data_IF_897724847359
#
_entry.id   IF_897724847359
#
_cell.length_a   1.000
_cell.length_b   1.000
_cell.length_c   1.000
_cell.angle_alpha   90.00
_cell.angle_beta   90.00
_cell.angle_gamma   90.00
#
_symmetry.space_group_name_H-M   'P 1'
#
loop_
_entity.id
_entity.type
_entity.pdbx_description
1 polymer ?
#
# COMPACT_ATOMS: atom_id res chain seq x y z
N UNK A 1 46.04 -35.40 -47.37
CA UNK A 1 44.99 -34.46 -46.72
C UNK A 1 44.79 -34.45 -45.26
N UNK A 2 45.02 -36.28 -44.55
CA UNK A 2 44.09 -36.21 -43.53
C UNK A 2 44.84 -36.61 -42.36
N UNK A 3 46.37 -35.67 -42.29
CA UNK A 3 46.70 -35.55 -41.04
C UNK A 3 46.71 -34.54 -40.12
N UNK A 4 46.56 -33.51 -40.76
CA UNK A 4 46.86 -31.83 -40.36
C UNK A 4 45.26 -31.54 -39.65
N UNK A 5 44.34 -32.40 -40.57
CA UNK A 5 42.93 -31.59 -39.54
C UNK A 5 42.44 -32.70 -38.39
N UNK A 6 43.08 -33.98 -38.32
CA UNK A 6 42.95 -34.18 -37.11
C UNK A 6 43.58 -33.37 -35.91
N UNK A 7 44.87 -32.87 -36.22
CA UNK A 7 45.40 -32.00 -34.70
C UNK A 7 45.07 -30.82 -35.00
N UNK A 8 44.18 -29.81 -35.81
CA UNK A 8 43.54 -28.89 -35.32
C UNK A 8 42.33 -29.14 -34.80
N UNK A 9 41.81 -30.35 -35.05
CA UNK A 9 40.48 -30.60 -34.17
C UNK A 9 40.34 -30.62 -32.77
N UNK A 10 41.53 -31.84 -32.47
CA UNK A 10 42.10 -31.83 -31.02
C UNK A 10 42.47 -30.95 -30.19
N UNK A 11 43.43 -29.36 -31.04
CA UNK A 11 43.69 -28.56 -30.20
C UNK A 11 42.42 -27.43 -29.79
N UNK A 12 41.62 -27.63 -31.15
CA UNK A 12 40.01 -26.76 -31.04
C UNK A 12 39.04 -26.97 -29.51
N UNK A 13 39.43 -28.78 -29.24
CA UNK A 13 38.23 -29.32 -28.37
C UNK A 13 39.58 -29.18 -26.72
N UNK A 14 40.30 -28.73 -26.45
CA UNK A 14 41.17 -28.62 -25.65
C UNK A 14 40.88 -27.29 -25.53
N UNK A 15 41.27 -26.96 -26.05
CA UNK A 15 40.70 -24.81 -25.95
C UNK A 15 39.45 -24.82 -25.51
N UNK A 16 38.58 -25.28 -25.75
CA UNK A 16 36.84 -25.59 -25.73
C UNK A 16 36.54 -25.74 -23.84
N UNK A 17 37.07 -26.89 -23.70
CA UNK A 17 37.38 -27.76 -22.16
C UNK A 17 38.19 -26.40 -20.96
N UNK A 18 39.28 -26.32 -21.23
CA UNK A 18 40.04 -24.87 -20.71
C UNK A 18 39.11 -23.60 -19.98
N UNK A 19 38.19 -23.42 -21.18
CA UNK A 19 37.37 -22.49 -21.50
C UNK A 19 36.04 -22.82 -20.43
N UNK A 20 35.44 -23.66 -19.98
CA UNK A 20 35.02 -24.22 -19.63
C UNK A 20 34.73 -24.59 -18.28
N UNK A 21 36.21 -25.01 -17.31
CA UNK A 21 36.41 -24.66 -16.09
C UNK A 21 37.12 -23.77 -15.04
N UNK A 22 37.07 -22.67 -16.05
CA UNK A 22 36.77 -21.59 -15.44
C UNK A 22 34.87 -20.80 -15.29
N UNK A 23 34.42 -21.76 -14.27
CA UNK A 23 33.06 -21.80 -13.94
C UNK A 23 33.34 -20.78 -12.97
N UNK A 24 32.89 -19.16 -13.79
CA UNK A 24 33.16 -18.39 -12.28
C UNK A 24 32.91 -18.63 -11.02
N UNK A 25 33.79 -18.73 -10.10
CA UNK A 25 34.06 -18.88 -8.82
C UNK A 25 33.37 -17.08 -8.85
N UNK A 26 32.03 -17.43 -8.75
CA UNK A 26 31.14 -16.30 -8.13
C UNK A 26 31.81 -15.55 -7.21
N UNK A 27 32.15 -14.39 -6.96
CA UNK A 27 32.91 -13.90 -5.88
C UNK A 27 31.57 -13.50 -5.16
N UNK A 28 31.53 -14.10 -4.01
CA UNK A 28 30.53 -14.05 -3.25
C UNK A 28 30.48 -12.43 -2.38
N UNK A 29 30.91 -11.27 -3.02
CA UNK A 29 30.69 -10.24 -2.34
C UNK A 29 29.61 -9.27 -2.31
N UNK A 30 28.54 -9.96 -2.50
CA UNK A 30 27.41 -9.58 -2.19
C UNK A 30 27.35 -9.28 -0.06
N UNK A 31 25.93 -8.26 -0.11
CA UNK A 31 25.42 -8.78 1.30
C UNK A 31 25.20 -9.84 1.73
N UNK A 32 25.24 -10.23 3.00
CA UNK A 32 25.13 -11.28 3.44
C UNK A 32 24.38 -10.80 4.54
N UNK A 33 23.01 -10.85 4.89
CA UNK A 33 22.04 -10.88 6.03
C UNK A 33 21.77 -11.84 6.66
N UNK A 34 21.80 -11.65 7.76
CA UNK A 34 21.18 -12.69 9.00
C UNK A 34 20.65 -12.17 9.95
N UNK A 35 18.95 -12.53 10.18
CA UNK A 35 18.05 -12.18 10.35
C UNK A 35 18.34 -12.19 12.46
N UNK A 36 18.21 -11.36 13.04
CA UNK A 36 18.25 -11.44 14.36
C UNK A 36 16.89 -10.94 15.15
N UNK A 37 15.99 -10.58 14.90
CA UNK A 37 14.87 -10.64 14.79
C UNK A 37 13.79 -10.68 13.49
N UNK A 38 12.55 -11.43 13.94
CA UNK A 38 11.51 -11.46 13.01
C UNK A 38 10.38 -11.50 13.79
N UNK A 39 9.35 -11.25 12.97
CA UNK A 39 8.14 -10.89 13.24
C UNK A 39 6.97 -11.57 12.31
N UNK A 40 5.71 -12.39 12.72
CA UNK A 40 5.33 -12.79 12.18
C UNK A 40 4.46 -12.08 11.25
N UNK A 41 4.22 -12.46 9.62
CA UNK A 41 3.84 -11.51 8.51
C UNK A 41 3.09 -12.16 7.73
N UNK A 42 2.42 -11.60 7.01
CA UNK A 42 1.33 -12.55 5.68
C UNK A 42 2.27 -12.41 4.68
N UNK A 43 1.84 -13.12 3.18
CA UNK A 43 1.60 -13.43 2.23
C UNK A 43 2.78 -11.62 1.42
N UNK A 44 3.51 -11.84 1.34
CA UNK A 44 4.21 -10.17 0.20
C UNK A 44 3.06 -10.33 -0.97
N UNK A 45 2.70 -8.97 -0.60
CA UNK A 45 1.39 -8.65 -1.51
C UNK A 45 2.09 -7.81 -3.21
N UNK A 46 1.38 -7.53 -4.25
CA UNK A 46 2.02 -6.47 -4.81
C UNK A 46 1.28 -5.37 -5.39
N UNK A 47 1.19 -3.86 -5.49
CA UNK A 47 0.86 -3.38 -5.76
C UNK A 47 0.88 -2.85 -7.31
N UNK A 48 1.82 -2.84 -7.84
CA UNK A 48 2.11 -3.17 -9.02
C UNK A 48 2.15 -1.82 -9.94
N UNK A 49 1.18 -1.86 -10.85
CA UNK A 49 1.41 -0.08 -11.47
C UNK A 49 0.04 0.84 -10.93
N UNK A 50 0.48 1.09 -9.74
CA UNK A 50 -0.43 2.11 -8.53
C UNK A 50 0.34 2.27 -7.32
N UNK A 51 -0.39 4.10 -7.33
CA UNK A 51 0.68 4.61 -6.01
C UNK A 51 -0.39 4.57 -5.22
N UNK A 52 -0.67 3.08 -4.49
CA UNK A 52 -1.23 2.72 -3.44
C UNK A 52 -0.50 1.92 -2.14
N UNK A 53 0.92 2.29 -2.14
CA UNK A 53 1.59 1.75 -1.25
C UNK A 53 1.56 1.79 0.30
N UNK A 54 0.42 2.88 0.43
CA UNK A 54 -0.13 3.48 1.77
C UNK A 54 -1.36 2.37 2.21
N UNK A 55 -2.11 2.37 1.26
CA UNK A 55 -3.06 0.73 1.49
C UNK A 55 -2.48 -0.73 1.62
N UNK A 56 -1.66 -0.92 1.03
CA UNK A 56 -1.00 -2.09 0.86
C UNK A 56 0.29 -2.34 2.56
N UNK A 57 0.64 -1.24 2.54
CA UNK A 57 1.74 -1.29 3.72
C UNK A 57 1.08 -1.02 4.95
N UNK A 58 -0.13 -0.07 4.92
CA UNK A 58 -0.80 0.00 6.25
C UNK A 58 -1.93 -1.51 6.41
N UNK A 59 -2.46 -2.33 5.81
CA UNK A 59 -3.12 -3.47 5.79
C UNK A 59 -2.18 -4.91 6.09
N UNK A 60 -0.86 -4.42 5.19
CA UNK A 60 0.30 -5.72 5.56
C UNK A 60 0.15 -5.58 7.00
N UNK A 61 0.81 -4.46 7.81
CA UNK A 61 1.13 -3.79 9.41
C UNK A 61 -0.79 -4.59 10.18
N UNK A 62 -1.50 -4.10 9.60
CA UNK A 62 -2.95 -4.53 10.73
C UNK A 62 -3.22 -5.95 10.42
N UNK A 63 -2.56 -6.84 9.69
CA UNK A 63 -2.90 -8.23 9.69
C UNK A 63 -1.65 -8.67 10.17
N UNK A 64 -0.60 -8.02 10.57
CA UNK A 64 0.13 -8.61 11.32
C UNK A 64 -0.20 -8.27 12.92
N UNK A 65 -0.87 -7.55 12.85
CA UNK A 65 -1.37 -7.33 14.02
C UNK A 65 -2.87 -8.24 14.41
N UNK A 66 -3.29 -8.87 13.66
CA UNK A 66 -4.15 -10.22 13.43
C UNK A 66 -3.51 -11.17 14.04
N UNK A 67 -2.16 -11.64 13.39
CA UNK A 67 -1.47 -12.52 14.14
C UNK A 67 -1.08 -12.50 15.77
N UNK A 68 -0.40 -11.06 15.77
CA UNK A 68 0.05 -10.79 16.62
C UNK A 68 -1.04 -10.99 17.86
N UNK A 69 -2.51 -10.62 17.45
CA UNK A 69 -3.26 -10.49 18.90
C UNK A 69 -3.92 -12.40 18.81
N UNK A 70 -3.39 -13.23 17.87
CA UNK A 70 -4.11 -14.23 18.07
C UNK A 70 -5.23 -14.30 16.77
N UNK A 71 -5.88 -13.68 16.06
CA UNK A 71 -7.33 -13.70 15.35
C UNK A 71 -6.67 -14.41 14.23
N UNK A 72 -5.67 -14.58 13.93
CA UNK A 72 -5.76 -15.88 12.44
C UNK A 72 -4.91 -14.82 11.22
N UNK A 73 -4.97 -15.42 10.18
CA UNK A 73 -4.15 -14.80 9.13
C UNK A 73 -5.98 -14.54 8.26
N UNK A 74 -5.20 -13.30 7.83
CA UNK A 74 -6.57 -12.55 6.86
C UNK A 74 -5.49 -11.83 5.80
N UNK A 75 -6.52 -11.42 4.47
CA UNK A 75 -5.98 -10.81 3.66
C UNK A 75 -6.92 -9.99 3.22
N UNK A 76 -6.73 -8.86 3.52
CA UNK A 76 -7.65 -7.38 3.69
C UNK A 76 -7.61 -6.89 1.97
N UNK A 77 -8.79 -6.44 2.13
CA UNK A 77 -8.91 -5.27 0.71
C UNK A 77 -8.48 -3.93 0.52
N UNK A 78 -7.76 -3.78 -0.36
CA UNK A 78 -6.79 -2.36 -0.17
C UNK A 78 -7.42 -1.68 -1.37
N UNK A 79 -7.80 -2.25 -2.06
CA UNK A 79 -9.44 -1.13 -3.41
C UNK A 79 -10.45 -0.79 -2.37
N UNK A 80 -11.03 -1.65 -1.43
CA UNK A 80 -11.29 -1.30 -0.85
C UNK A 80 -11.69 -0.01 0.11
N UNK A 81 -10.45 0.36 0.35
CA UNK A 81 -9.73 1.40 1.39
C UNK A 81 -9.54 2.54 0.30
N UNK A 82 -8.96 2.45 -1.20
CA UNK A 82 -8.27 3.08 -1.63
C UNK A 82 -10.02 4.20 -2.25
N UNK A 83 -10.66 3.16 -2.20
CA UNK A 83 -12.14 3.58 -2.95
C UNK A 83 -12.80 4.47 -2.36
N UNK A 84 -12.66 4.49 -0.93
CA UNK A 84 -13.29 5.30 -0.22
C UNK A 84 -12.27 6.44 0.29
N UNK A 85 -10.72 6.30 0.73
CA UNK A 85 -10.23 7.87 0.46
C UNK A 85 -10.22 8.61 -0.71
N UNK A 86 -10.73 7.58 -1.63
CA UNK A 86 -10.63 8.20 -3.08
C UNK A 86 -11.71 9.22 -3.22
N UNK A 87 -12.74 9.20 -3.16
CA UNK A 87 -14.10 9.59 -2.68
C UNK A 87 -14.03 10.96 -1.81
N UNK A 88 -13.12 10.57 -0.70
CA UNK A 88 -13.16 11.56 0.88
C UNK A 88 -12.27 12.62 0.30
N UNK A 89 -11.24 12.36 -0.64
CA UNK A 89 -9.80 13.27 -0.96
C UNK A 89 -10.20 13.92 -1.94
N UNK A 90 -11.19 13.36 -2.95
CA UNK A 90 -12.03 14.48 -4.09
C UNK A 90 -12.40 15.44 -3.34
N UNK A 91 -13.34 15.05 -2.09
CA UNK A 91 -14.34 15.95 -1.78
C UNK A 91 -13.51 17.03 -0.80
N UNK A 92 -12.59 17.04 -0.07
CA UNK A 92 -11.31 17.53 0.50
C UNK A 92 -10.52 18.54 -0.81
N UNK A 93 -10.64 17.93 -1.53
CA UNK A 93 -9.77 18.93 -2.88
C UNK A 93 -10.95 19.75 -3.56
N UNK A 94 -12.07 19.49 -4.05
CA UNK A 94 -13.17 20.57 -4.09
C UNK A 94 -13.37 20.97 -3.20
N UNK A 95 -13.63 21.22 -1.76
CA UNK A 95 -13.59 22.07 -0.69
C UNK A 95 -12.92 23.02 -0.64
N UNK A 96 -11.62 23.00 -0.78
CA UNK A 96 -10.58 23.47 -0.96
C UNK A 96 -10.30 24.09 -2.13
N UNK A 97 -10.71 24.00 -3.10
CA UNK A 97 -10.82 24.51 -4.10
C UNK A 97 -9.40 24.18 -5.15
N UNK A 98 -9.39 22.93 -4.67
CA UNK A 98 -7.55 22.55 -5.40
C UNK A 98 -6.70 22.63 -4.86
N UNK A 99 -6.44 23.43 -3.53
CA UNK A 99 -5.27 23.50 -2.98
C UNK A 99 -5.06 22.24 -2.63
N UNK A 100 -6.00 21.45 -1.90
CA UNK A 100 -5.35 19.48 -1.70
C UNK A 100 -5.31 19.27 -3.12
N UNK A 101 -4.33 18.61 -3.62
CA UNK A 101 -4.08 17.73 -4.84
C UNK A 101 -4.99 16.48 -4.40
N UNK A 102 -5.36 16.61 -5.64
CA UNK A 102 -6.27 14.92 -5.69
C UNK A 102 -4.67 14.26 -6.36
N UNK A 103 -4.39 13.08 -5.91
CA UNK A 103 -3.46 12.35 -6.64
C UNK A 103 -3.60 10.88 -5.74
N UNK A 104 -3.26 10.01 -6.65
CA UNK A 104 -3.50 8.33 -6.01
C UNK A 104 -2.93 8.09 -4.71
N UNK A 105 -1.79 8.68 -4.27
CA UNK A 105 -1.10 8.29 -2.98
C UNK A 105 -2.17 8.91 -1.80
N UNK A 106 -1.38 8.64 -0.69
CA UNK A 106 -1.94 8.43 0.78
C UNK A 106 -1.03 8.47 2.07
N UNK A 107 -1.86 8.20 2.84
CA UNK A 107 -0.93 7.99 4.55
C UNK A 107 -2.12 6.73 5.31
N UNK A 108 -0.70 6.33 6.18
CA UNK A 108 -1.26 5.25 7.74
C UNK A 108 -3.06 5.22 7.79
N UNK A 109 -2.73 6.77 8.41
CA UNK A 109 -4.36 7.47 8.83
C UNK A 109 -5.40 7.42 7.70
N UNK A 110 -4.98 7.63 6.46
CA UNK A 110 -6.42 6.98 5.81
C UNK A 110 -6.34 5.38 5.83
N UNK A 111 -5.71 4.37 6.16
CA UNK A 111 -6.04 3.16 6.94
C UNK A 111 -7.38 3.24 7.94
N UNK A 112 -6.09 4.13 8.83
CA UNK A 112 -6.99 3.92 10.21
C UNK A 112 -8.38 4.36 9.99
N UNK A 113 -8.73 5.85 9.19
CA UNK A 113 -9.99 6.51 9.47
C UNK A 113 -10.85 5.30 8.63
N UNK A 114 -10.60 4.88 7.26
CA UNK A 114 -10.96 3.52 6.42
C UNK A 114 -12.01 2.64 7.42
N UNK A 115 -11.40 2.46 8.39
CA UNK A 115 -11.72 1.29 9.32
C UNK A 115 -12.53 1.99 10.27
N UNK A 116 -12.27 2.72 11.03
CA UNK A 116 -13.26 3.62 11.64
C UNK A 116 -14.60 3.66 11.02
N UNK A 117 -14.53 4.65 9.63
CA UNK A 117 -15.76 5.45 9.29
C UNK A 117 -16.70 4.42 8.49
N UNK A 118 -15.81 3.21 7.54
CA UNK A 118 -16.61 2.29 6.76
C UNK A 118 -16.46 1.33 7.12
N UNK A 119 -15.28 0.36 7.65
CA UNK A 119 -14.60 -0.53 8.09
C UNK A 119 -13.77 -1.04 6.96
N UNK A 120 -13.81 -2.58 6.87
CA UNK A 120 -12.79 -3.23 6.26
C UNK A 120 -13.79 -4.65 5.71
N UNK A 121 -12.86 -4.73 4.48
CA UNK A 121 -13.48 -6.45 3.87
C UNK A 121 -12.20 -7.36 3.54
N UNK A 122 -12.37 -8.51 3.31
CA UNK A 122 -11.66 -9.81 3.23
C UNK A 122 -11.17 -8.98 1.68
N UNK A 123 -10.29 -9.16 0.98
CA UNK A 123 -9.70 -9.37 -0.24
C UNK A 123 -11.00 -9.70 -1.43
N UNK A 124 -11.17 -11.13 -1.08
CA UNK A 124 -12.10 -11.56 -1.78
C UNK A 124 -13.94 -11.00 -1.91
N UNK A 125 -13.89 -10.16 -0.58
CA UNK A 125 -15.13 -9.48 -1.78
C UNK A 125 -15.02 -8.15 -1.71
N UNK A 126 -13.72 -7.95 -1.89
CA UNK A 126 -13.60 -6.62 -3.55
C UNK A 126 -12.64 -6.93 -3.61
N UNK A 127 -12.05 -7.82 -5.00
CA UNK A 127 -10.86 -8.07 -5.50
C UNK A 127 -10.22 -6.85 -6.00
N UNK A 128 -11.08 -5.46 -6.40
CA UNK A 128 -10.54 -4.39 -6.55
C UNK A 128 -9.67 -4.28 -8.19
N UNK A 129 -10.02 -5.25 -9.15
CA UNK A 129 -9.34 -5.48 -10.83
C UNK A 129 -10.76 -5.47 -11.22
N UNK A 130 -11.71 -4.64 -11.88
CA UNK A 130 -12.47 -4.66 -12.91
C UNK A 130 -12.02 -4.83 -14.67
N UNK A 131 -10.64 -5.08 -15.07
CA UNK A 131 -10.08 -4.36 -16.31
C UNK A 131 -9.32 -5.59 -16.59
N UNK A 132 -9.44 -6.93 -16.29
CA UNK A 132 -9.19 -7.58 -16.81
C UNK A 132 -7.43 -8.05 -17.01
N UNK A 133 -6.88 -7.62 -16.12
CA UNK A 133 -5.64 -7.67 -15.05
C UNK A 133 -5.52 -8.30 -14.54
N UNK A 134 -4.32 -9.41 -13.92
CA UNK A 134 -3.92 -10.12 -12.65
C UNK A 134 -3.65 -9.20 -11.19
N UNK A 135 -2.69 -7.65 -11.97
CA UNK A 135 -2.65 -6.87 -10.69
C UNK A 135 -3.07 -5.55 -10.98
N UNK A 136 -2.86 -4.61 -9.87
CA UNK A 136 -3.35 -3.25 -10.03
C UNK A 136 -3.01 -2.72 -11.54
N UNK A 137 -3.44 -1.82 -12.41
CA UNK A 137 -2.71 -1.00 -13.50
C UNK A 137 -3.49 0.15 -13.04
N UNK A 138 -3.23 1.40 -12.60
CA UNK A 138 -4.24 2.41 -12.85
C UNK A 138 -3.72 4.03 -12.98
N UNK A 139 -2.84 3.80 -14.25
CA UNK A 139 -2.69 4.59 -14.70
C UNK A 139 -4.04 5.53 -15.48
N UNK A 140 -5.16 4.56 -15.87
CA UNK A 140 -6.26 5.45 -16.70
C UNK A 140 -7.26 5.79 -15.65
N UNK A 141 -7.28 4.96 -14.73
CA UNK A 141 -8.17 5.51 -13.59
C UNK A 141 -7.56 6.84 -12.94
N UNK A 142 -6.71 6.69 -12.57
CA UNK A 142 -6.03 7.74 -11.98
C UNK A 142 -5.87 9.25 -12.95
N UNK A 143 -5.75 8.98 -14.46
CA UNK A 143 -5.70 10.14 -15.37
C UNK A 143 -7.64 10.93 -15.33
N UNK A 144 -8.41 9.41 -15.27
CA UNK A 144 -10.17 9.58 -15.65
C UNK A 144 -10.18 10.52 -14.40
N UNK A 145 -10.24 10.01 -12.80
CA UNK A 145 -10.58 10.55 -11.99
C UNK A 145 -9.74 11.36 -11.55
N UNK A 146 -8.55 12.15 -11.70
CA UNK A 146 -8.05 13.34 -12.03
C UNK A 146 -8.42 14.07 -12.53
N UNK A 147 -9.05 14.76 -14.10
CA UNK A 147 -9.34 15.13 -15.01
C UNK A 147 -10.57 15.70 -14.54
N UNK A 148 -11.81 14.60 -14.00
CA UNK A 148 -12.80 15.16 -13.48
C UNK A 148 -13.16 15.85 -11.75
N UNK A 149 -12.06 15.70 -10.97
CA UNK A 149 -11.88 16.18 -9.69
C UNK A 149 -11.33 17.52 -10.04
N UNK A 150 -10.64 17.86 -11.10
CA UNK A 150 -9.93 19.20 -11.67
C UNK A 150 -10.73 19.73 -12.13
N UNK A 151 -11.48 19.82 -12.94
CA UNK A 151 -12.36 20.39 -13.74
C UNK A 151 -13.55 20.88 -12.47
N UNK A 152 -14.00 19.79 -11.59
CA UNK A 152 -14.85 20.60 -10.73
C UNK A 152 -14.29 21.25 -9.79
N UNK A 153 -13.16 21.09 -8.74
CA UNK A 153 -12.37 21.96 -7.90
C UNK A 153 -11.83 22.71 -8.29
N UNK A 154 -11.08 22.88 -9.44
CA UNK A 154 -10.37 24.35 -10.27
C UNK A 154 -11.27 25.09 -11.03
N UNK A 155 -12.24 24.55 -11.73
CA UNK A 155 -13.46 25.37 -12.41
C UNK A 155 -14.03 26.30 -11.98
N UNK A 156 -14.52 27.63 -13.06
CA UNK A 156 -15.60 28.25 -12.53
C UNK A 156 -16.74 28.36 -12.49
N UNK A 157 -17.28 27.43 -11.97
CA UNK A 157 -18.39 26.64 -11.78
C UNK A 157 -19.35 27.35 -10.31
N UNK A 158 -20.56 28.59 -10.51
CA UNK A 158 -20.89 28.99 -9.75
C UNK A 158 -22.02 28.46 -8.63
N UNK A 159 -22.43 26.96 -9.24
CA UNK A 159 -22.87 26.07 -8.24
C UNK A 159 -22.84 24.94 -8.47
N UNK A 160 -22.29 23.74 -7.42
CA UNK A 160 -22.18 22.44 -7.93
C UNK A 160 -23.42 21.61 -7.75
N UNK A 161 -23.73 20.70 -8.64
CA UNK A 161 -24.79 19.48 -8.51
C UNK A 161 -24.54 19.01 -7.12
N UNK A 162 -25.64 18.17 -6.85
CA UNK A 162 -25.54 17.58 -6.25
C UNK A 162 -25.07 15.98 -5.61
N UNK A 163 -24.59 15.52 -7.75
CA UNK A 163 -24.51 14.26 -8.25
C UNK A 163 -22.89 13.96 -8.15
N UNK A 164 -22.57 15.00 -8.36
CA UNK A 164 -20.61 14.53 -8.68
C UNK A 164 -19.84 13.74 -8.14
N UNK A 165 -20.01 13.29 -6.71
CA UNK A 165 -19.70 12.51 -5.74
C UNK A 165 -19.90 11.06 -6.30
N UNK A 166 -21.51 11.23 -6.99
CA UNK A 166 -21.82 9.83 -7.64
C UNK A 166 -21.01 9.51 -8.91
N UNK A 167 -20.84 10.48 -9.39
CA UNK A 167 -19.94 10.30 -11.21
C UNK A 167 -18.39 9.98 -10.73
N UNK A 168 -18.15 10.84 -9.77
CA UNK A 168 -16.24 10.07 -9.20
C UNK A 168 -16.53 8.57 -8.89
N UNK A 169 -17.27 8.22 -7.77
CA UNK A 169 -17.61 7.18 -7.34
C UNK A 169 -18.13 5.96 -8.26
N UNK A 170 -18.84 6.28 -9.26
CA UNK A 170 -19.07 5.56 -10.29
C UNK A 170 -17.78 5.23 -11.37
N UNK A 171 -16.79 6.18 -10.86
CA UNK A 171 -15.21 6.10 -11.89
C UNK A 171 -15.04 4.74 -10.68
N UNK A 172 -14.86 4.83 -10.23
CA UNK A 172 -13.59 4.51 -9.05
C UNK A 172 -14.82 2.68 -9.10
N UNK A 173 -15.70 2.64 -9.12
CA UNK A 173 -16.85 1.59 -9.20
C UNK A 173 -16.70 0.72 -10.52
N UNK A 174 -16.35 1.58 -11.21
CA UNK A 174 -15.93 0.79 -12.64
C UNK A 174 -14.77 0.29 -13.14
N UNK A 175 -13.74 1.09 -12.26
CA UNK A 175 -12.26 -0.10 -12.25
C UNK A 175 -11.73 -1.02 -11.10
N UNK A 176 -12.70 -0.15 -9.93
CA UNK A 176 -12.39 -1.36 -9.01
C UNK A 176 -13.60 -2.29 -8.47
N UNK A 177 -14.68 -2.12 -8.85
CA UNK A 177 -15.99 -2.61 -8.09
C UNK A 177 -16.72 -1.89 -7.30
N UNK A 178 -18.06 -2.34 -6.80
CA UNK A 178 -18.47 -1.51 -6.28
C UNK A 178 -17.86 -1.75 -4.42
N UNK A 179 -17.89 -0.92 -3.37
CA UNK A 179 -17.80 -1.55 -2.28
C UNK A 179 -19.03 -2.10 -2.26
N UNK A 180 -18.80 -3.78 -1.49
CA UNK A 180 -19.57 -4.39 -0.84
C UNK A 180 -19.94 -3.83 0.30
N UNK A 181 -21.70 -3.55 0.38
CA UNK A 181 -22.60 -3.27 1.63
C UNK A 181 -22.75 -4.49 2.69
N UNK A 182 -22.97 -6.00 1.54
CA UNK A 182 -22.96 -6.85 2.35
C UNK A 182 -21.49 -8.10 1.98
N UNK A 183 -21.30 -9.50 2.24
CA UNK A 183 -20.77 -10.19 1.85
C UNK A 183 -20.77 -10.99 2.94
N UNK A 184 -20.87 -12.62 2.11
CA UNK A 184 -20.02 -13.69 2.86
C UNK A 184 -18.65 -13.84 3.12
N UNK A 185 -18.21 -14.22 4.15
CA UNK A 185 -17.22 -14.95 4.67
C UNK A 185 -16.86 -15.86 5.55
N UNK A 186 -16.10 -16.95 5.27
CA UNK A 186 -16.06 -18.27 6.03
C UNK A 186 -17.40 -18.85 6.80
N UNK A 187 -18.39 -18.65 5.76
CA UNK A 187 -19.94 -19.51 6.11
C UNK A 187 -21.24 -17.98 6.67
N UNK A 188 -20.29 -17.10 7.31
CA UNK A 188 -21.25 -15.81 8.10
C UNK A 188 -20.88 -14.37 6.99
N UNK A 189 -22.18 -13.87 7.08
CA UNK A 189 -22.81 -12.81 6.70
C UNK A 189 -22.38 -11.84 7.43
N UNK A 190 -21.77 -10.22 7.18
CA UNK A 190 -21.16 -9.12 7.16
C UNK A 190 -21.01 -8.25 6.56
N UNK A 191 -21.75 -6.93 7.21
CA UNK A 191 -21.30 -6.14 6.93
C UNK A 191 -19.99 -5.80 7.01
N UNK A 192 -19.11 -4.36 6.14
CA UNK A 192 -17.62 -3.86 6.42
C UNK A 192 -17.65 -3.71 7.79
N UNK A 193 -18.21 -3.27 8.52
CA UNK A 193 -18.29 -2.46 9.88
C UNK A 193 -18.30 -4.01 10.85
N UNK A 194 -19.30 -4.70 10.48
CA UNK A 194 -19.63 -5.82 11.63
C UNK A 194 -18.32 -6.48 10.98
N UNK A 195 -17.64 -6.54 10.38
CA UNK A 195 -16.50 -7.81 9.82
C UNK A 195 -15.15 -6.87 10.19
N UNK A 196 -15.17 -5.59 10.46
CA UNK A 196 -13.74 -4.64 11.36
C UNK A 196 -14.45 -5.42 12.97
N UNK A 197 -15.23 -5.13 13.73
CA UNK A 197 -15.74 -5.30 14.56
C UNK A 197 -15.38 -6.97 14.98
N UNK A 198 -15.56 -7.87 14.22
CA UNK A 198 -14.89 -9.18 14.32
C UNK A 198 -13.40 -8.96 14.39
N UNK A 199 -12.83 -8.45 13.65
CA UNK A 199 -11.52 -8.54 14.12
C UNK A 199 -11.03 -7.88 15.33
N UNK A 200 -11.72 -7.01 15.72
CA UNK A 200 -11.16 -6.67 17.29
C UNK A 200 -9.89 -5.63 17.39
N UNK A 201 -9.34 -5.34 16.16
CA UNK A 201 -8.25 -4.75 16.28
C UNK A 201 -8.88 -2.93 16.72
N UNK A 202 -8.82 -2.13 17.77
CA UNK A 202 -8.86 -0.98 17.98
C UNK A 202 -8.68 0.24 17.37
N UNK A 203 -8.89 0.81 16.80
CA UNK A 203 -7.69 2.19 15.73
C UNK A 203 -7.22 3.06 16.46
N UNK A 204 -7.95 3.45 17.58
CA UNK A 204 -7.09 4.20 18.78
C UNK A 204 -5.83 3.80 19.73
N UNK A 205 -5.69 2.56 19.47
CA UNK A 205 -4.11 2.13 20.05
C UNK A 205 -2.89 2.33 19.00
N UNK A 206 -3.03 2.95 18.02
CA UNK A 206 -2.32 2.92 17.21
C UNK A 206 -1.62 4.59 16.80
N UNK A 207 -0.80 5.14 17.11
CA UNK A 207 -0.01 6.03 17.21
C UNK A 207 0.85 6.45 15.60
N UNK A 208 0.71 7.36 15.27
CA UNK A 208 1.93 8.32 14.63
C UNK A 208 3.22 8.70 14.87
N UNK A 209 4.21 8.67 14.81
CA UNK A 209 5.55 8.87 15.27
C UNK A 209 6.05 9.47 13.83
N UNK A 210 6.72 10.96 14.54
CA UNK A 210 7.54 11.66 13.54
C UNK A 210 9.09 12.03 14.02
N UNK A 211 9.85 12.62 13.72
CA UNK A 211 10.85 13.11 14.34
C UNK A 211 11.69 14.44 13.22
N UNK A 212 11.31 15.66 13.91
CA UNK A 212 11.57 16.23 12.83
C UNK A 212 11.82 17.97 13.85
N UNK A 213 12.82 18.77 13.20
CA UNK A 213 13.27 20.24 14.48
C UNK A 213 12.52 21.38 13.95
N UNK A 214 11.48 20.86 13.18
CA UNK A 214 11.06 22.21 13.01
C UNK A 214 9.60 22.57 13.66
N UNK A 215 9.26 21.40 14.20
CA UNK A 215 8.63 21.59 15.29
C UNK A 215 8.74 21.44 16.47
N UNK A 216 8.09 22.09 18.11
CA UNK A 216 8.46 21.65 19.20
C UNK A 216 8.62 20.49 19.39
N UNK A 217 9.88 19.23 20.62
CA UNK A 217 9.55 17.95 20.05
C UNK A 217 8.50 17.62 21.44
N UNK A 218 7.64 16.54 21.62
CA UNK A 218 6.81 16.06 22.82
C UNK A 218 5.56 16.86 22.28
N UNK A 219 5.32 17.28 21.60
CA UNK A 219 4.43 17.78 20.88
C UNK A 219 3.60 17.04 19.78
N UNK A 220 2.27 17.07 19.38
CA UNK A 220 1.63 16.79 18.07
C UNK A 220 1.59 17.42 17.10
N UNK A 221 2.33 17.13 15.62
CA UNK A 221 2.15 17.80 14.51
C UNK A 221 1.28 17.39 13.59
N UNK A 222 1.19 17.88 12.53
CA UNK A 222 0.44 17.13 11.07
C UNK A 222 1.48 18.09 10.53
N UNK A 223 2.51 16.33 10.11
CA UNK A 223 3.53 16.36 9.02
C UNK A 223 2.75 16.96 7.75
N UNK A 224 3.68 18.08 7.14
CA UNK A 224 3.14 18.87 5.90
C UNK A 224 3.45 18.34 4.27
N UNK A 225 3.31 17.19 4.63
CA UNK A 225 3.21 16.53 3.07
C UNK A 225 1.73 16.84 2.36
N UNK A 226 1.46 16.15 0.54
CA UNK A 226 0.39 16.82 0.23
C UNK A 226 -0.71 15.41 0.54
N UNK A 227 0.41 14.08 0.58
CA UNK A 227 -0.73 13.06 1.41
C UNK A 227 -1.16 12.96 2.47
N UNK A 228 -0.78 13.62 3.18
CA UNK A 228 -1.62 13.73 4.98
C UNK A 228 -2.70 14.97 4.71
N UNK A 229 -3.75 14.96 3.71
CA UNK A 229 -4.23 15.88 3.43
C UNK A 229 -5.68 16.02 4.30
N UNK A 230 -6.06 14.63 5.43
CA UNK A 230 -6.42 14.66 5.91
C UNK A 230 -5.85 15.72 7.55
N UNK A 231 -4.98 15.99 7.46
CA UNK A 231 -3.94 16.44 8.25
C UNK A 231 -3.97 15.41 9.79
N UNK A 232 -3.50 14.67 9.56
CA UNK A 232 -3.84 13.29 10.48
C UNK A 232 -2.40 13.64 11.17
N UNK A 233 -1.75 13.51 12.92
CA UNK A 233 -1.12 14.07 13.80
C UNK A 233 -0.48 12.99 13.89
N UNK A 234 0.88 13.60 14.27
CA UNK A 234 1.94 12.30 14.47
C UNK A 234 2.85 13.52 16.33
N UNK A 235 2.99 12.23 17.21
CA UNK A 235 3.88 12.49 18.26
C UNK A 235 5.55 13.00 17.29
N UNK A 236 6.09 14.18 18.00
CA UNK A 236 7.32 14.24 17.60
C UNK A 236 7.87 14.06 18.74
N UNK A 237 9.03 13.53 18.28
CA UNK A 237 10.45 12.75 18.90
C UNK A 237 11.58 12.76 18.67
N UNK A 238 12.65 13.00 19.65
CA UNK A 238 14.16 13.08 18.84
C UNK A 238 14.52 11.55 17.52
N UNK A 239 15.08 11.75 16.92
CA UNK A 239 15.68 10.94 16.26
C UNK A 239 16.34 9.45 17.10
N UNK A 240 17.05 9.74 18.01
CA UNK A 240 17.15 8.59 18.67
C UNK A 240 16.18 7.70 19.80
N UNK A 241 15.04 7.80 20.23
CA UNK A 241 13.26 7.94 20.73
C UNK A 241 13.34 7.29 19.29
N UNK A 242 13.25 8.08 18.31
CA UNK A 242 12.51 6.82 17.13
C UNK A 242 12.71 5.98 17.18
N UNK A 243 14.53 6.28 16.76
CA UNK A 243 15.11 4.27 16.63
C UNK A 243 14.86 3.21 17.76
N UNK A 244 15.33 3.65 19.13
CA UNK A 244 14.51 3.13 20.44
C UNK A 244 13.15 2.95 19.72
N UNK A 245 12.22 3.27 19.75
CA UNK A 245 10.48 2.43 19.03
C UNK A 245 10.72 1.69 18.37
N UNK A 246 11.39 1.96 17.30
CA UNK A 246 11.94 0.73 16.49
C UNK A 246 12.38 -0.27 16.56
N UNK A 247 13.73 -0.52 17.34
CA UNK A 247 13.89 -1.10 18.20
C UNK A 247 12.95 -2.00 18.93
N UNK A 248 12.44 -1.13 19.81
CA UNK A 248 11.82 -2.08 21.26
C UNK A 248 10.32 -2.61 20.67
N UNK A 249 9.52 -1.86 19.35
CA UNK A 249 8.60 -2.50 18.84
C UNK A 249 9.12 -3.54 18.40
N UNK A 250 10.17 -4.13 17.73
CA UNK A 250 10.33 -5.31 16.86
C UNK A 250 10.67 -5.94 17.73
N UNK A 251 11.40 -5.92 18.81
CA UNK A 251 12.04 -6.68 20.07
C UNK A 251 10.67 -7.72 21.02
N UNK A 252 9.82 -6.41 20.84
CA UNK A 252 8.74 -7.32 21.58
C UNK A 252 7.61 -7.52 20.64
N UNK A 253 7.90 -8.12 20.01
CA UNK A 253 7.08 -8.57 18.40
C UNK A 253 5.80 -7.84 18.23
N UNK A 254 6.24 -6.55 17.91
CA UNK A 254 5.24 -5.45 17.09
C UNK A 254 5.79 -5.34 15.59
#
# INVERSE_FOLDING_TARGET
>A
MNRFLSVSLASLMMLSLSAQTAAEAKNDKGFKFTTKVEVPITSVKNQNRSSTCWSFSSLAFFESELLRQGKGEYDLAEMFVVHHTMVDRAEKSVRLHGDVSFSPGGSFYDAVYCWKHYGIVPQDAMPGIRYGEMLPVHNELDAVAGAYVNAIAKGNLKKLTPVWKEGLSAIYDTYLGECPGQFTYKGKEYTPKSFAAELGLNMDDYVSVGACLHHPLYEKFVIEVQDNWRWGQSYNVTMDEMLAIIDNAVNNGY
#
